data_IF_102176952676
#
_entry.id   IF_102176952676
#
_cell.length_a   1.000
_cell.length_b   1.000
_cell.length_c   1.000
_cell.angle_alpha   90.00
_cell.angle_beta   90.00
_cell.angle_gamma   90.00
#
_symmetry.space_group_name_H-M   'P 1'
#
loop_
_entity.id
_entity.type
_entity.pdbx_description
1 polymer ?
#
# COMPACT_ATOMS: atom_id res chain seq x y z
N UNK A 1 -0.68 -35.76 -0.25
CA UNK A 1 0.66 -34.97 0.14
C UNK A 1 0.50 -34.06 1.59
N UNK A 2 1.32 -33.85 2.35
CA UNK A 2 1.14 -32.86 3.24
C UNK A 2 2.64 -31.70 3.07
N UNK A 3 2.36 -30.50 3.01
CA UNK A 3 3.37 -29.47 3.41
C UNK A 3 3.13 -28.25 4.37
N UNK A 4 4.48 -27.95 4.74
CA UNK A 4 4.41 -27.01 6.00
C UNK A 4 4.01 -26.01 5.44
N UNK A 5 3.10 -24.82 5.63
CA UNK A 5 3.04 -23.36 5.24
C UNK A 5 3.71 -22.20 5.90
N UNK A 6 4.54 -22.03 4.54
CA UNK A 6 5.37 -20.52 5.20
C UNK A 6 4.86 -19.53 4.79
N UNK A 7 4.56 -18.93 5.91
CA UNK A 7 3.72 -17.38 5.57
C UNK A 7 4.57 -16.08 5.70
N UNK A 8 5.28 -16.21 4.57
CA UNK A 8 6.27 -15.23 4.43
C UNK A 8 5.57 -14.17 3.73
N UNK A 9 4.59 -13.38 3.58
CA UNK A 9 4.25 -12.34 3.09
C UNK A 9 4.37 -11.40 4.11
N UNK A 10 5.05 -9.92 3.58
CA UNK A 10 5.46 -9.27 4.17
C UNK A 10 3.92 -7.96 4.45
N UNK A 11 3.61 -7.74 5.55
CA UNK A 11 2.66 -6.83 5.61
C UNK A 11 1.31 -7.49 6.15
N UNK A 12 1.32 -8.68 5.71
CA UNK A 12 0.04 -9.85 5.64
C UNK A 12 0.18 -11.09 6.45
N UNK A 13 -1.15 -11.25 6.64
CA UNK A 13 -0.97 -12.75 7.70
C UNK A 13 -2.32 -13.61 7.41
N UNK A 14 -2.30 -15.04 7.28
CA UNK A 14 -3.37 -15.69 6.92
C UNK A 14 -4.28 -15.62 7.91
N UNK A 15 -5.73 -15.56 7.26
CA UNK A 15 -6.70 -15.45 7.78
C UNK A 15 -6.87 -16.49 8.81
N UNK A 16 -7.00 -17.79 8.45
CA UNK A 16 -7.11 -18.58 9.46
C UNK A 16 -6.11 -19.07 10.51
N UNK A 17 -6.41 -19.75 11.77
CA UNK A 17 -5.19 -20.42 12.32
C UNK A 17 -4.25 -20.89 11.68
N UNK A 18 -2.88 -21.06 11.64
CA UNK A 18 -2.22 -21.99 11.07
C UNK A 18 -1.90 -23.02 11.63
N UNK A 19 -2.07 -24.33 10.39
CA UNK A 19 -2.20 -25.39 10.91
C UNK A 19 -0.10 -25.83 10.50
N UNK A 20 0.23 -27.04 10.98
CA UNK A 20 1.77 -27.54 10.63
C UNK A 20 1.83 -27.98 9.47
N UNK A 21 0.51 -28.78 8.86
CA UNK A 21 0.79 -29.26 7.38
C UNK A 21 -0.97 -29.15 7.32
N UNK A 22 -0.65 -29.17 5.85
CA UNK A 22 -1.59 -29.25 4.79
C UNK A 22 -1.40 -30.45 3.72
N UNK A 23 -2.84 -30.56 3.07
CA UNK A 23 -3.07 -31.62 1.93
C UNK A 23 -3.29 -30.93 1.07
N UNK A 24 -3.11 -31.60 0.10
CA UNK A 24 -3.35 -31.68 -1.50
C UNK A 24 -4.73 -31.06 -1.57
N UNK A 25 -4.59 -29.66 -2.10
CA UNK A 25 -5.86 -28.67 -2.62
C UNK A 25 -6.63 -28.08 -1.50
N UNK A 26 -6.03 -27.66 -0.46
CA UNK A 26 -6.52 -27.04 0.34
C UNK A 26 -5.80 -25.81 0.47
N UNK A 27 -6.51 -24.99 0.37
CA UNK A 27 -6.41 -23.46 0.39
C UNK A 27 -6.34 -22.64 1.66
N UNK A 28 -5.48 -21.61 1.68
CA UNK A 28 -5.33 -20.53 3.20
C UNK A 28 -5.63 -19.13 2.45
N UNK A 29 -6.73 -18.57 3.08
CA UNK A 29 -6.80 -17.08 2.79
C UNK A 29 -5.75 -16.69 3.33
N UNK A 30 -4.76 -15.36 2.63
CA UNK A 30 -4.64 -13.88 3.34
C UNK A 30 -5.25 -12.91 3.07
N UNK A 31 -4.81 -12.04 4.25
CA UNK A 31 -5.07 -10.47 4.26
C UNK A 31 -4.20 -10.03 4.66
N UNK A 32 -4.34 -8.64 3.92
CA UNK A 32 -2.92 -7.35 4.73
C UNK A 32 -3.73 -6.76 5.26
N UNK A 33 -2.32 -6.37 6.33
CA UNK A 33 -2.84 -5.59 7.58
C UNK A 33 -3.02 -3.99 7.13
N UNK A 34 -3.86 -3.58 8.30
CA UNK A 34 -4.92 -2.55 8.06
C UNK A 34 -4.92 -1.44 6.61
N UNK A 35 -4.27 -0.67 6.68
CA UNK A 35 -3.84 0.36 5.16
C UNK A 35 -3.45 -0.30 3.68
N UNK A 36 -2.68 -1.40 4.13
CA UNK A 36 -2.02 -1.92 2.97
C UNK A 36 -3.04 -2.85 1.99
N UNK A 37 -2.89 -2.61 0.67
CA UNK A 37 -3.54 -3.34 -0.50
C UNK A 37 -3.27 -4.54 -1.03
N UNK A 38 -3.63 -5.53 -0.94
CA UNK A 38 -3.67 -7.03 -1.67
C UNK A 38 -3.58 -7.11 -3.14
N UNK A 39 -2.53 -7.41 -3.46
CA UNK A 39 -2.06 -7.53 -5.27
C UNK A 39 -2.07 -9.12 -5.30
N UNK A 40 -2.73 -9.23 -6.25
CA UNK A 40 -2.63 -10.86 -6.85
C UNK A 40 -3.66 -11.65 -6.11
N UNK A 41 -3.11 -12.94 -6.13
CA UNK A 41 -4.76 -13.93 -5.54
C UNK A 41 -4.80 -14.19 -3.84
N UNK A 42 -5.60 -14.31 -3.30
CA UNK A 42 -6.29 -14.29 -1.94
C UNK A 42 -6.01 -14.96 -1.19
N UNK A 43 -5.48 -16.23 -1.92
CA UNK A 43 -5.46 -17.77 -2.17
C UNK A 43 -4.03 -18.48 -1.93
N UNK A 44 -3.38 -19.21 -0.70
CA UNK A 44 -2.21 -19.97 -1.67
C UNK A 44 -3.11 -21.61 -1.58
N UNK A 45 -2.77 -22.14 -2.23
CA UNK A 45 -3.46 -23.66 -1.91
C UNK A 45 -2.12 -24.47 -2.39
N UNK A 46 -2.55 -25.42 -1.32
CA UNK A 46 -1.61 -26.95 -1.63
C UNK A 46 -1.28 -27.99 -2.88
N UNK A 47 -0.24 -27.84 -3.86
CA UNK A 47 -0.80 -28.76 -4.80
C UNK A 47 0.40 -29.42 -4.85
N UNK A 48 0.47 -30.86 -4.47
CA UNK A 48 1.87 -31.86 -4.97
C UNK A 48 2.98 -31.74 -3.54
N UNK A 49 2.23 -31.20 -2.82
CA UNK A 49 3.47 -30.42 -1.50
C UNK A 49 3.90 -29.26 -2.09
N UNK A 50 3.77 -28.18 -2.68
CA UNK A 50 4.02 -27.25 -3.04
C UNK A 50 3.19 -26.08 -2.73
N UNK A 51 3.36 -24.57 -2.45
CA UNK A 51 2.59 -23.98 -2.11
C UNK A 51 2.51 -23.10 -3.41
N UNK A 52 1.15 -22.76 -4.08
CA UNK A 52 0.88 -21.65 -5.21
C UNK A 52 -0.21 -20.64 -4.78
N UNK A 53 -0.13 -19.65 -5.93
CA UNK A 53 -0.81 -18.56 -5.46
C UNK A 53 0.56 -17.31 -4.97
N UNK A 54 0.53 -16.06 -5.93
CA UNK A 54 1.31 -15.44 -5.63
C UNK A 54 0.27 -13.66 -5.24
N UNK A 55 0.99 -13.50 -4.13
CA UNK A 55 0.11 -12.02 -3.63
C UNK A 55 1.34 -11.47 -2.86
N UNK A 56 1.32 -9.99 -3.14
CA UNK A 56 2.24 -9.13 -1.77
C UNK A 56 1.14 -8.03 -1.45
N UNK A 57 1.14 -7.18 -0.20
CA UNK A 57 0.36 -6.33 0.16
C UNK A 57 1.43 -5.00 0.06
N UNK A 58 0.83 -4.40 -0.78
CA UNK A 58 1.22 -2.67 -1.00
C UNK A 58 1.13 -1.96 -0.44
N UNK A 59 1.95 -1.61 -0.29
CA UNK A 59 1.87 -0.19 0.84
C UNK A 59 1.16 1.29 1.10
N UNK A 60 0.54 1.56 1.87
CA UNK A 60 0.01 2.83 2.08
C UNK A 60 1.36 4.01 1.87
N UNK A 61 0.73 5.54 1.69
CA UNK A 61 1.64 6.27 1.68
C UNK A 61 1.16 7.39 2.83
N UNK A 62 1.64 8.15 3.45
CA UNK A 62 1.79 8.91 4.11
C UNK A 62 2.02 10.19 3.96
N UNK A 63 1.45 11.68 3.83
CA UNK A 63 1.80 12.38 3.42
C UNK A 63 1.21 13.76 4.61
N UNK A 64 2.33 14.19 5.32
CA UNK A 64 2.32 14.84 6.67
C UNK A 64 2.60 16.46 6.09
N UNK A 65 2.17 17.18 6.94
CA UNK A 65 2.37 18.78 7.06
C UNK A 65 4.08 19.13 6.86
N UNK A 66 4.72 18.31 7.55
CA UNK A 66 6.25 18.60 7.72
C UNK A 66 6.77 18.13 6.47
N UNK A 67 6.24 17.22 5.45
CA UNK A 67 6.70 16.95 4.34
C UNK A 67 6.52 18.01 3.63
N UNK A 68 5.24 18.18 3.54
CA UNK A 68 4.64 19.18 2.39
C UNK A 68 5.14 20.96 2.49
N UNK A 69 5.54 20.84 3.63
CA UNK A 69 6.55 22.31 4.07
C UNK A 69 7.74 22.30 3.26
N UNK A 70 8.13 21.31 3.14
CA UNK A 70 9.25 20.96 2.38
C UNK A 70 9.45 21.18 0.75
N UNK A 71 8.11 21.35 0.43
CA UNK A 71 7.74 21.40 -1.00
C UNK A 71 6.58 22.44 -1.27
N UNK A 72 6.52 23.47 0.06
CA UNK A 72 5.54 24.77 -0.53
C UNK A 72 4.41 24.63 -0.94
N UNK A 73 4.03 23.61 -0.19
CA UNK A 73 2.25 23.03 -0.97
C UNK A 73 1.91 22.15 0.43
N UNK A 74 0.30 22.48 -0.44
CA UNK A 74 -0.60 21.84 1.41
C UNK A 74 -1.98 21.33 0.32
N UNK A 75 -2.52 20.94 1.63
CA UNK A 75 -3.77 19.69 0.70
C UNK A 75 -4.76 20.71 0.08
N UNK A 76 -5.25 20.59 -1.23
CA UNK A 76 -6.54 21.19 -1.56
C UNK A 76 -7.76 21.33 -0.83
N UNK A 77 -8.02 20.43 -0.73
CA UNK A 77 -9.66 19.54 -0.52
C UNK A 77 -9.86 19.51 1.40
N UNK A 78 -8.77 19.66 2.09
CA UNK A 78 -8.81 19.18 3.54
C UNK A 78 -7.56 20.09 4.19
N UNK A 79 -7.95 20.55 5.78
CA UNK A 79 -7.13 21.18 6.28
C UNK A 79 -6.14 20.24 7.32
N UNK A 80 -6.79 19.19 6.84
CA UNK A 80 -5.45 17.84 7.65
C UNK A 80 -4.16 18.00 7.87
N UNK A 81 -3.33 18.31 8.86
CA UNK A 81 -2.10 18.00 8.80
C UNK A 81 -1.13 16.83 8.55
N UNK A 82 -2.03 15.68 8.22
CA UNK A 82 -1.65 14.36 7.98
C UNK A 82 -2.59 13.58 7.14
N UNK A 83 -2.44 13.05 6.07
CA UNK A 83 -3.34 12.00 5.43
C UNK A 83 -2.27 10.74 5.07
N UNK A 84 -3.25 9.66 5.28
CA UNK A 84 -2.97 8.26 5.27
C UNK A 84 -3.54 7.95 3.98
N UNK A 85 -2.83 7.47 2.79
CA UNK A 85 -3.64 7.00 1.14
C UNK A 85 -3.00 5.64 1.26
N UNK A 86 -3.69 4.52 0.90
CA UNK A 86 -3.57 3.60 0.38
C UNK A 86 -3.35 3.64 -1.26
N UNK A 87 -2.87 2.38 -1.64
CA UNK A 87 -2.38 2.36 -2.70
C UNK A 87 -3.69 2.63 -3.93
N UNK A 88 -3.03 3.38 -5.11
CA UNK A 88 -3.67 4.31 -6.07
C UNK A 88 -4.73 5.10 -5.47
N UNK A 89 -4.60 5.51 -4.27
CA UNK A 89 -5.39 6.44 -3.81
C UNK A 89 -4.63 7.64 -4.39
N UNK A 90 -5.43 8.98 -4.86
CA UNK A 90 -5.06 10.25 -4.70
C UNK A 90 -4.79 11.45 -4.14
N UNK A 91 -4.37 12.14 -4.03
CA UNK A 91 -4.73 13.54 -3.45
C UNK A 91 -3.97 15.06 -4.36
N UNK A 92 -5.13 15.89 -4.45
CA UNK A 92 -4.13 17.32 -5.23
C UNK A 92 -3.62 18.03 -3.93
N UNK A 93 -3.07 18.67 -4.28
CA UNK A 93 -2.77 19.85 -3.80
C UNK A 93 -2.73 21.18 -4.66
N UNK A 94 -2.29 22.21 -3.44
CA UNK A 94 -2.34 23.83 -3.78
C UNK A 94 -0.95 24.10 -3.61
N UNK A 95 -0.70 25.55 -4.31
CA UNK A 95 0.80 25.91 -3.46
C UNK A 95 0.34 26.56 -2.53
N UNK A 96 1.48 26.52 -1.33
CA UNK A 96 1.37 27.44 -0.16
C UNK A 96 1.71 29.10 -0.28
N UNK A 97 0.74 29.69 0.07
CA UNK A 97 0.37 30.98 0.10
C UNK A 97 1.04 31.87 -0.47
N UNK A 98 2.06 32.91 -0.86
CA UNK A 98 2.41 33.37 -2.50
C UNK A 98 3.35 32.78 -3.26
N UNK A 99 3.86 31.34 -3.07
CA UNK A 99 4.82 30.41 -3.66
C UNK A 99 3.43 29.88 -5.47
N UNK A 100 4.47 29.43 -6.56
CA UNK A 100 3.99 29.34 -7.46
C UNK A 100 4.27 27.96 -7.90
N UNK A 101 3.46 27.08 -8.45
CA UNK A 101 4.10 25.55 -9.23
C UNK A 101 5.22 25.73 -10.03
N UNK A 102 5.43 25.15 -10.14
CA UNK A 102 7.13 24.79 -11.12
C UNK A 102 6.88 23.99 -11.98
N UNK A 103 5.77 23.45 -12.42
CA UNK A 103 5.07 22.95 -13.25
C UNK A 103 5.69 21.46 -13.79
N UNK A 104 6.56 21.27 -12.88
CA UNK A 104 7.33 19.67 -13.38
C UNK A 104 6.45 18.92 -12.90
N UNK A 105 5.92 18.48 -11.78
CA UNK A 105 4.73 17.63 -11.40
C UNK A 105 3.26 18.09 -11.43
N UNK A 106 2.63 17.13 -11.44
CA UNK A 106 1.40 17.72 -11.29
C UNK A 106 0.64 17.60 -10.03
N UNK A 107 -0.19 18.36 -9.57
CA UNK A 107 -0.81 19.21 -8.35
C UNK A 107 -1.94 17.34 -8.06
N UNK A 108 -1.78 16.75 -8.63
CA UNK A 108 -2.59 15.47 -8.47
C UNK A 108 -1.87 14.62 -8.68
N UNK A 109 -1.75 13.76 -7.46
CA UNK A 109 -0.46 12.86 -7.23
C UNK A 109 -1.28 11.65 -6.36
N UNK A 110 -0.73 10.22 -7.47
CA UNK A 110 -1.22 9.33 -6.56
C UNK A 110 -0.39 8.07 -5.63
N UNK A 111 -0.81 7.32 -4.81
CA UNK A 111 -0.09 7.05 -3.98
C UNK A 111 0.49 5.63 -4.88
N UNK A 112 1.28 4.92 -5.15
CA UNK A 112 2.02 3.61 -5.53
C UNK A 112 2.85 3.18 -5.17
N UNK A 113 2.47 2.00 -3.85
CA UNK A 113 3.30 1.13 -3.30
C UNK A 113 4.33 2.13 -2.24
N UNK A 114 3.35 2.84 -1.24
CA UNK A 114 4.22 3.47 -0.59
C UNK A 114 4.98 4.79 -1.08
N UNK A 115 4.86 4.87 -2.35
CA UNK A 115 5.78 6.48 -2.95
C UNK A 115 4.92 6.99 -3.53
N UNK A 116 4.71 8.74 -2.94
CA UNK A 116 3.74 9.24 -3.79
C UNK A 116 5.09 10.56 -4.25
N UNK A 117 5.24 11.11 -5.74
CA UNK A 117 6.14 12.16 -5.69
C UNK A 117 5.03 13.36 -5.50
N UNK A 118 5.59 14.74 -4.70
CA UNK A 118 5.25 16.00 -4.56
C UNK A 118 6.18 16.82 -5.43
N UNK A 119 4.77 17.49 -5.85
CA UNK A 119 5.11 18.68 -6.50
C UNK A 119 5.28 19.97 -5.75
N UNK A 120 6.57 20.97 -5.82
CA UNK A 120 6.42 21.89 -5.84
C UNK A 120 6.42 23.24 -6.52
N UNK A 121 6.29 24.03 -4.85
CA UNK A 121 6.17 25.60 -5.25
C UNK A 121 7.00 26.39 -4.74
N UNK A 122 7.50 27.35 -6.02
CA UNK A 122 8.78 28.47 -5.26
C UNK A 122 8.30 29.92 -4.81
#
# INVERSE_FOLDING_TARGET
>A
IVKDLNLNINYGDAVESVRFTYSHGEMVKYTCQGLYTMEGELYKTCENGEWTGEMRCLKPCVVSKEIMDGHNIVFRFTQRQKLYLRHNDDVQFRCKGQTRHDLVLSMRQRCVDGVMQLPDCF
#
